data_IF_135139204721
#
_entry.id   IF_135139204721
#
_cell.length_a   1.000
_cell.length_b   1.000
_cell.length_c   1.000
_cell.angle_alpha   90.00
_cell.angle_beta   90.00
_cell.angle_gamma   90.00
#
_symmetry.space_group_name_H-M   'P 1'
#
loop_
_entity.id
_entity.type
_entity.pdbx_description
1 polymer ?
#
# COMPACT_ATOMS: atom_id res chain seq x y z
N UNK A 1 2.44 21.21 11.98
CA UNK A 1 3.68 20.07 11.61
C UNK A 1 3.67 18.64 10.95
N UNK A 2 3.87 18.86 9.87
CA UNK A 2 4.29 17.51 8.94
C UNK A 2 4.76 16.54 9.30
N UNK A 3 3.96 15.22 9.63
CA UNK A 3 4.25 13.84 10.75
C UNK A 3 4.89 13.06 9.44
N UNK A 4 4.60 12.81 7.50
CA UNK A 4 4.73 11.83 7.17
C UNK A 4 5.19 12.98 5.56
N UNK A 5 5.73 12.20 4.50
CA UNK A 5 5.94 12.62 3.21
C UNK A 5 4.63 13.05 2.29
N UNK A 6 4.18 13.75 1.94
CA UNK A 6 2.89 14.13 0.65
C UNK A 6 2.84 13.44 -0.32
N UNK A 7 1.78 13.50 -0.95
CA UNK A 7 2.17 12.75 -2.28
C UNK A 7 2.98 13.80 -3.61
N UNK A 8 2.84 14.87 -3.44
CA UNK A 8 4.04 16.10 -4.02
C UNK A 8 5.03 16.22 -3.50
N UNK A 9 5.69 15.69 -2.79
CA UNK A 9 6.89 15.46 -2.23
C UNK A 9 7.49 14.03 -3.17
N UNK A 10 6.82 13.27 -3.38
CA UNK A 10 7.30 12.17 -3.81
C UNK A 10 7.12 12.61 -5.17
N UNK A 11 6.09 13.20 -6.23
CA UNK A 11 6.06 13.68 -7.21
C UNK A 11 7.10 14.93 -7.67
N UNK A 12 8.20 15.33 -6.74
CA UNK A 12 9.36 16.14 -6.94
C UNK A 12 10.86 14.72 -7.46
N UNK A 13 10.35 14.15 -7.16
CA UNK A 13 11.45 12.26 -7.11
C UNK A 13 11.68 12.25 -8.67
N UNK A 14 12.77 11.84 -9.05
CA UNK A 14 12.89 11.70 -10.47
C UNK A 14 12.87 10.01 -10.42
N UNK A 15 12.39 9.35 -11.64
CA UNK A 15 12.40 7.74 -11.83
C UNK A 15 13.77 7.30 -11.01
N UNK A 16 14.64 7.27 -11.05
CA UNK A 16 15.91 6.79 -10.36
C UNK A 16 15.91 6.88 -8.54
N UNK A 17 15.27 7.77 -8.67
CA UNK A 17 15.31 7.96 -6.96
C UNK A 17 13.96 7.52 -6.52
N UNK A 18 12.72 7.46 -7.03
CA UNK A 18 11.56 6.46 -6.98
C UNK A 18 12.33 5.08 -7.34
N UNK A 19 13.13 4.78 -7.27
CA UNK A 19 13.67 3.23 -7.51
C UNK A 19 14.45 3.14 -6.54
N UNK A 20 15.14 3.94 -5.92
CA UNK A 20 16.20 3.86 -4.86
C UNK A 20 15.31 4.01 -3.75
N UNK A 21 13.95 4.45 -3.52
CA UNK A 21 13.58 4.82 -2.38
C UNK A 21 12.69 3.59 -2.12
N UNK A 22 12.06 3.08 -3.50
CA UNK A 22 11.55 1.54 -2.81
C UNK A 22 12.06 0.24 -2.72
N UNK A 23 13.47 0.80 -2.63
CA UNK A 23 14.58 -0.58 -2.29
C UNK A 23 15.09 -0.42 -1.40
N UNK A 24 15.19 0.95 -0.68
CA UNK A 24 15.44 1.53 0.85
C UNK A 24 14.11 1.41 1.28
N UNK A 25 13.42 1.44 1.01
CA UNK A 25 12.27 1.12 2.37
C UNK A 25 11.54 -0.90 2.13
N UNK A 26 11.47 -0.66 3.55
CA UNK A 26 10.91 -1.86 3.94
C UNK A 26 9.58 -1.59 4.30
N UNK A 27 8.29 -2.34 3.89
CA UNK A 27 7.09 -2.13 4.35
C UNK A 27 6.76 -3.11 5.34
N UNK A 28 5.95 -2.23 6.42
CA UNK A 28 5.68 -2.45 7.40
C UNK A 28 4.49 -2.93 7.70
N UNK A 29 3.07 -3.19 8.52
CA UNK A 29 2.12 -3.96 8.75
C UNK A 29 1.80 -2.26 8.82
N UNK A 30 0.18 -1.65 8.45
CA UNK A 30 -0.54 -0.48 8.60
C UNK A 30 0.44 0.85 8.05
N UNK A 31 1.68 0.23 7.69
CA UNK A 31 2.38 1.39 7.14
C UNK A 31 1.16 2.02 5.84
N UNK A 32 1.33 2.99 5.30
CA UNK A 32 0.87 4.15 4.58
C UNK A 32 1.72 4.17 3.29
N UNK A 33 1.29 3.67 2.26
CA UNK A 33 1.60 3.73 0.94
C UNK A 33 0.77 4.74 -0.64
N UNK A 34 1.44 5.35 -1.42
CA UNK A 34 1.07 5.16 -2.60
C UNK A 34 0.96 4.54 -3.49
N UNK A 35 0.16 4.18 -4.35
CA UNK A 35 -0.05 3.08 -5.39
C UNK A 35 -0.31 4.03 -6.76
N UNK A 36 1.19 3.96 -7.75
CA UNK A 36 0.77 4.43 -8.91
C UNK A 36 0.08 3.46 -9.67
N UNK A 37 -0.97 4.55 -10.70
CA UNK A 37 -1.51 3.61 -11.51
C UNK A 37 -1.54 4.27 -13.10
N UNK A 38 -0.47 3.85 -13.72
CA UNK A 38 -0.29 4.54 -15.32
C UNK A 38 -2.11 4.64 -16.19
N UNK A 39 -2.38 5.55 -16.36
CA UNK A 39 -3.20 5.74 -16.77
C UNK A 39 -3.08 6.28 -19.03
N UNK A 40 -1.79 6.74 -18.91
CA UNK A 40 -1.32 6.83 -20.18
C UNK A 40 0.01 7.28 -20.22
N UNK A 41 0.99 5.98 -20.49
CA UNK A 41 2.51 5.88 -20.55
C UNK A 41 2.94 6.78 -21.70
N UNK A 42 2.56 7.11 -22.70
CA UNK A 42 2.74 8.18 -23.66
C UNK A 42 2.67 9.32 -23.45
N UNK A 43 1.44 9.94 -22.42
CA UNK A 43 1.61 11.26 -22.52
C UNK A 43 1.92 11.52 -20.58
N UNK A 44 2.80 11.03 -19.89
CA UNK A 44 3.36 10.56 -19.13
C UNK A 44 2.28 10.74 -17.59
N UNK A 45 0.91 9.88 -17.73
CA UNK A 45 -0.15 10.72 -17.00
C UNK A 45 -0.26 9.00 -16.19
N UNK A 46 -0.58 9.37 -14.70
CA UNK A 46 -0.47 8.25 -13.99
C UNK A 46 -1.87 9.01 -12.79
N UNK A 47 -2.44 7.90 -12.23
CA UNK A 47 -3.17 8.52 -10.74
C UNK A 47 -2.29 7.62 -9.60
N UNK A 48 -2.89 8.41 -8.81
CA UNK A 48 -1.87 8.07 -7.42
C UNK A 48 -3.11 7.65 -6.16
N UNK A 49 -2.97 6.67 -5.50
CA UNK A 49 -4.26 5.81 -4.81
C UNK A 49 -3.65 5.90 -3.06
N UNK A 50 -4.35 6.10 -2.24
CA UNK A 50 -3.55 5.93 -1.10
C UNK A 50 -3.70 4.77 -0.43
N UNK A 51 -2.93 3.93 0.13
CA UNK A 51 -3.20 2.15 0.18
C UNK A 51 -2.43 2.39 1.88
N UNK A 52 -3.36 1.58 2.52
CA UNK A 52 -2.56 0.94 4.17
C UNK A 52 -2.22 -0.53 3.62
N UNK A 53 -0.62 -1.27 4.16
CA UNK A 53 -0.20 -2.32 4.10
C UNK A 53 -1.37 -3.21 5.18
N UNK A 54 -1.28 -4.28 4.81
CA UNK A 54 -1.59 -5.10 5.58
C UNK A 54 -1.08 -6.26 6.16
N UNK A 55 -0.34 -6.79 5.15
CA UNK A 55 1.20 -7.90 4.88
C UNK A 55 2.02 -7.42 3.84
N UNK A 56 3.44 -7.80 3.83
CA UNK A 56 4.26 -7.79 3.15
C UNK A 56 5.31 -9.06 3.12
N UNK A 57 5.31 -9.65 1.91
CA UNK A 57 5.41 -10.95 1.55
C UNK A 57 6.86 -10.88 0.59
N UNK A 58 8.00 -11.44 0.34
CA UNK A 58 9.06 -11.77 -0.45
C UNK A 58 9.12 -12.91 -0.99
N UNK A 59 8.61 -12.65 -2.28
CA UNK A 59 8.81 -13.77 -3.33
C UNK A 59 10.03 -14.27 -3.86
N UNK A 60 11.08 -14.91 -3.78
CA UNK A 60 11.91 -15.47 -3.68
C UNK A 60 11.80 -16.48 -4.88
N UNK A 61 11.56 -16.03 -6.69
CA UNK A 61 12.07 -16.78 -7.62
C UNK A 61 13.64 -17.11 -8.12
N UNK A 62 13.69 -18.11 -9.27
CA UNK A 62 15.16 -18.04 -9.75
C UNK A 62 15.49 -16.69 -10.48
N UNK A 63 16.27 -16.28 -10.02
CA UNK A 63 16.79 -15.22 -10.31
C UNK A 63 15.95 -13.52 -10.21
N UNK A 64 14.92 -13.66 -9.79
CA UNK A 64 14.11 -12.61 -8.99
C UNK A 64 14.05 -12.56 -7.33
N UNK A 65 14.01 -11.52 -6.35
CA UNK A 65 13.82 -10.94 -5.27
C UNK A 65 12.76 -10.23 -5.39
N UNK A 66 11.65 -10.15 -5.11
CA UNK A 66 10.24 -9.61 -5.68
C UNK A 66 9.22 -9.36 -4.39
N UNK A 67 9.05 -7.81 -3.90
CA UNK A 67 7.98 -7.90 -2.25
C UNK A 67 6.51 -7.70 -2.98
N UNK A 68 5.52 -8.51 -2.59
CA UNK A 68 4.48 -8.26 -2.89
C UNK A 68 3.37 -7.76 -1.50
N UNK A 69 2.84 -6.96 -1.63
CA UNK A 69 1.94 -5.93 -0.25
C UNK A 69 0.46 -6.75 -0.39
N UNK A 70 0.49 -7.05 0.57
CA UNK A 70 -1.61 -7.11 0.57
C UNK A 70 -1.84 -5.92 1.33
N UNK A 71 -2.70 -5.05 0.48
CA UNK A 71 -2.97 -3.96 0.88
C UNK A 71 -4.54 -3.17 0.87
N UNK A 72 -4.83 -2.53 1.60
CA UNK A 72 -6.35 -1.96 2.08
C UNK A 72 -6.39 -0.63 1.63
N UNK A 73 -7.93 -0.04 0.64
CA UNK A 73 -8.05 1.23 0.12
C UNK A 73 -8.53 1.64 0.92
N UNK A 74 -8.22 2.97 1.64
CA UNK A 74 -9.08 2.94 2.83
C UNK A 74 -10.04 4.27 1.80
N UNK A 75 -10.29 4.67 1.21
CA UNK A 75 -10.87 5.64 0.06
C UNK A 75 -11.98 4.59 -1.29
N UNK A 76 -11.85 3.29 -1.03
CA UNK A 76 -12.15 2.31 -1.56
C UNK A 76 -11.28 2.58 -3.22
N UNK A 77 -11.13 0.90 -3.44
CA UNK A 77 -10.52 0.10 -4.56
C UNK A 77 -10.39 0.89 -5.85
N UNK A 78 -9.16 1.32 -6.59
CA UNK A 78 -9.88 1.71 -8.24
C UNK A 78 -10.56 0.79 -8.81
N UNK A 79 -11.42 1.35 -9.44
CA UNK A 79 -12.49 0.80 -10.61
C UNK A 79 -11.55 0.46 -11.63
N UNK A 80 -10.31 -0.34 -11.78
CA UNK A 80 -9.90 -0.87 -12.96
C UNK A 80 -11.06 -1.94 -13.69
N UNK A 81 -11.08 -1.83 -14.88
CA UNK A 81 -11.64 -2.79 -15.53
C UNK A 81 -10.56 -3.75 -15.93
N UNK A 82 -10.19 -4.48 -14.85
CA UNK A 82 -9.78 -5.82 -15.10
C UNK A 82 -10.56 -7.06 -15.84
N UNK A 83 -10.76 -7.03 -17.26
CA UNK A 83 -11.14 -8.27 -17.54
C UNK A 83 -10.97 -9.39 -16.75
N UNK A 84 -11.44 -9.84 -16.25
CA UNK A 84 -11.64 -11.33 -15.52
C UNK A 84 -11.21 -11.61 -15.70
N UNK A 85 -10.17 -12.03 -14.88
CA UNK A 85 -8.66 -13.59 -15.21
C UNK A 85 -9.61 -14.08 -15.27
N UNK A 86 -9.05 -14.75 -16.45
CA UNK A 86 -10.34 -15.96 -16.81
C UNK A 86 -10.01 -17.06 -16.08
N UNK A 87 -11.07 -17.80 -15.67
CA UNK A 87 -11.55 -18.95 -15.02
C UNK A 87 -10.92 -19.89 -15.74
N UNK A 88 -9.53 -20.24 -14.95
CA UNK A 88 -9.12 -21.68 -15.17
C UNK A 88 -10.20 -22.88 -15.72
N UNK A 89 -10.29 -23.22 -17.01
CA UNK A 89 -11.74 -24.19 -17.17
C UNK A 89 -10.88 -25.10 -16.62
N UNK A 90 -12.04 -25.78 -15.71
CA UNK A 90 -11.35 -26.89 -15.41
C UNK A 90 -12.28 -27.91 -16.12
N UNK A 91 -12.62 -27.69 -17.36
CA UNK A 91 -12.71 -29.20 -18.26
C UNK A 91 -11.83 -29.68 -17.89
N UNK A 92 -12.79 -30.87 -17.66
CA UNK A 92 -12.79 -32.91 -17.52
C UNK A 92 -13.35 -33.51 -16.41
N UNK A 93 -14.65 -33.80 -16.89
CA UNK A 93 -15.19 -35.36 -17.01
C UNK A 93 -16.24 -34.93 -17.21
N UNK A 94 -16.21 -35.74 -18.83
CA UNK A 94 -17.77 -36.06 -19.43
C UNK A 94 -18.24 -37.21 -18.63
N UNK A 95 -19.71 -36.72 -17.90
CA UNK A 95 -21.05 -37.46 -18.20
C UNK A 95 -21.78 -37.50 -18.59
N UNK A 96 -22.44 -37.58 -19.78
CA UNK A 96 -24.15 -37.64 -20.08
C UNK A 96 -25.02 -37.74 -19.20
N UNK A 97 -26.05 -37.54 -19.25
CA UNK A 97 -27.33 -38.11 -19.07
C UNK A 97 -28.86 -37.19 -19.16
N UNK A 98 -29.47 -37.49 -20.48
CA UNK A 98 -30.15 -36.84 -20.81
C UNK A 98 -31.72 -37.17 -19.72
N UNK A 99 -32.28 -36.40 -18.84
CA UNK A 99 -33.58 -36.56 -18.88
C UNK A 99 -33.90 -35.19 -18.21
N UNK A 100 -35.15 -35.00 -19.07
CA UNK A 100 -36.42 -33.85 -19.28
C UNK A 100 -37.47 -33.93 -18.39
N UNK A 101 -38.16 -33.24 -17.79
CA UNK A 101 -39.34 -32.77 -17.53
C UNK A 101 -39.35 -31.36 -16.60
N UNK A 102 -40.09 -30.84 -17.47
CA UNK A 102 -40.72 -29.28 -16.43
C UNK A 102 -41.54 -29.51 -15.24
N UNK A 103 -41.63 -28.24 -14.95
CA UNK A 103 -42.83 -27.34 -13.60
C UNK A 103 -41.83 -26.50 -13.10
N UNK A 104 -42.72 -25.33 -13.38
CA UNK A 104 -42.77 -24.44 -12.25
C UNK A 104 -44.18 -24.40 -11.63
N UNK A 105 -45.12 -23.63 -10.78
CA UNK A 105 -43.88 -22.66 -10.00
C UNK A 105 -44.59 -21.99 -9.07
N UNK A 106 -43.74 -21.10 -8.13
CA UNK A 106 -44.11 -20.16 -7.16
C UNK A 106 -44.20 -20.77 -5.62
N UNK A 107 -43.75 -19.87 -4.35
CA UNK A 107 -44.47 -19.94 -3.40
C UNK A 107 -43.53 -18.94 -2.35
N UNK A 108 -44.40 -17.67 -2.44
CA UNK A 108 -44.14 -16.82 -1.48
C UNK A 108 -44.33 -16.97 -0.27
N UNK A 109 -43.02 -16.73 0.80
CA UNK A 109 -43.28 -16.70 2.13
C UNK A 109 -42.04 -15.45 2.59
N UNK A 110 -42.65 -14.56 2.79
CA UNK A 110 -43.09 -13.64 4.20
C UNK A 110 -41.13 -13.01 4.32
N UNK A 111 -40.72 -11.93 4.51
CA UNK A 111 -40.20 -11.32 5.39
C UNK A 111 -40.80 -11.50 7.10
N UNK A 112 -39.23 -11.29 7.76
CA UNK A 112 -39.44 -11.19 9.25
C UNK A 112 -37.86 -10.31 9.25
N UNK A 113 -38.10 -9.12 9.65
CA UNK A 113 -36.89 -8.47 10.36
C UNK A 113 -36.82 -8.58 11.81
N UNK A 114 -35.43 -9.30 11.97
CA UNK A 114 -35.00 -8.86 13.50
C UNK A 114 -34.13 -7.83 13.32
N UNK A 115 -33.63 -6.89 13.57
CA UNK A 115 -32.59 -5.82 13.44
C UNK A 115 -32.17 -6.26 15.20
N UNK A 116 -31.45 -7.02 15.40
CA UNK A 116 -30.56 -7.25 16.91
C UNK A 116 -29.57 -6.51 16.15
N UNK A 117 -28.88 -5.44 15.78
CA UNK A 117 -27.60 -4.96 15.79
C UNK A 117 -26.48 -4.59 16.69
N UNK A 118 -25.68 -6.14 16.37
CA UNK A 118 -24.51 -6.48 17.11
C UNK A 118 -23.96 -6.05 16.19
N UNK A 119 -23.13 -4.71 16.56
CA UNK A 119 -21.94 -4.32 16.27
C UNK A 119 -21.05 -5.26 16.27
N UNK A 120 -20.78 -6.44 15.75
CA UNK A 120 -19.16 -7.13 15.74
C UNK A 120 -18.22 -6.09 15.13
N UNK A 121 -17.44 -6.18 16.03
CA UNK A 121 -16.23 -5.41 15.39
C UNK A 121 -15.50 -6.06 14.84
N UNK A 122 -16.07 -5.87 13.35
CA UNK A 122 -15.24 -6.54 12.18
C UNK A 122 -13.63 -6.12 12.13
N UNK A 123 -12.75 -7.54 12.38
CA UNK A 123 -11.17 -6.55 12.19
C UNK A 123 -11.20 -6.59 11.18
N UNK A 124 -9.91 -5.03 10.69
CA UNK A 124 -10.07 -4.76 9.62
C UNK A 124 -9.84 -4.99 8.48
N UNK A 125 -9.20 -6.62 8.76
CA UNK A 125 -8.98 -7.91 7.96
C UNK A 125 -9.54 -8.82 6.73
N UNK A 126 -10.85 -8.58 7.47
CA UNK A 126 -12.12 -9.56 6.63
C UNK A 126 -12.84 -9.17 5.93
N UNK A 127 -12.67 -7.27 5.68
CA UNK A 127 -13.31 -6.79 5.22
C UNK A 127 -12.63 -5.49 3.56
N UNK A 128 -11.08 -6.56 3.92
CA UNK A 128 -10.57 -5.79 2.72
C UNK A 128 -10.78 -6.53 1.72
N UNK A 129 -11.04 -6.16 1.01
CA UNK A 129 -10.45 -7.45 -0.51
C UNK A 129 -9.32 -7.94 -0.80
N UNK A 130 -8.81 -8.61 -1.25
CA UNK A 130 -7.53 -9.15 -1.25
C UNK A 130 -7.28 -8.43 -2.69
N UNK A 131 -6.78 -7.16 -2.45
CA UNK A 131 -5.57 -6.25 -3.12
C UNK A 131 -4.37 -6.78 -3.05
N UNK A 132 -3.31 -7.19 -4.17
CA UNK A 132 -2.11 -7.66 -3.85
C UNK A 132 -1.57 -6.45 -4.34
N UNK A 133 -0.75 -5.97 -4.63
CA UNK A 133 0.78 -5.21 -5.32
C UNK A 133 1.93 -5.49 -5.36
N UNK A 134 2.60 -5.03 -6.16
CA UNK A 134 3.97 -5.14 -6.25
C UNK A 134 4.75 -3.94 -5.89
N UNK A 135 5.92 -4.10 -4.63
CA UNK A 135 6.36 -2.30 -4.31
C UNK A 135 6.89 -1.83 -5.17
N UNK A 136 7.26 -2.20 -6.11
CA UNK A 136 7.43 -1.44 -7.34
C UNK A 136 6.73 -0.07 -8.01
N UNK A 137 5.51 -0.90 -7.54
CA UNK A 137 4.33 -0.07 -8.22
C UNK A 137 3.87 1.40 -7.08
N UNK A 138 4.09 1.08 -5.72
CA UNK A 138 4.20 1.62 -4.34
C UNK A 138 5.52 2.96 -4.28
N UNK A 139 5.10 4.52 -3.91
CA UNK A 139 5.86 5.23 -2.55
C UNK A 139 5.33 5.02 -1.43
N UNK A 140 6.80 4.86 -0.72
CA UNK A 140 6.26 4.86 0.35
C UNK A 140 5.74 6.41 0.98
N UNK A 141 4.76 6.84 1.91
CA UNK A 141 4.58 7.37 2.75
C UNK A 141 6.05 7.85 3.98
N UNK A 142 6.96 7.55 3.98
CA UNK A 142 7.75 7.44 5.08
C UNK A 142 6.99 8.67 6.06
N UNK A 143 7.71 7.91 7.41
CA UNK A 143 7.00 8.76 8.76
C UNK A 143 8.65 8.87 9.05
N UNK A 144 9.06 10.17 10.00
CA UNK A 144 10.01 10.98 10.53
C UNK A 144 10.79 9.75 11.38
N UNK A 145 10.03 8.88 12.21
CA UNK A 145 11.17 7.31 12.22
C UNK A 145 11.61 6.67 10.80
N UNK A 146 10.81 6.18 9.67
CA UNK A 146 11.08 5.53 9.07
C UNK A 146 12.67 6.36 8.10
N UNK A 147 12.49 7.37 8.00
CA UNK A 147 13.07 8.59 7.59
C UNK A 147 14.63 8.72 8.45
N UNK A 148 14.76 8.60 9.38
CA UNK A 148 15.82 8.17 10.90
C UNK A 148 16.33 6.94 10.51
N UNK A 149 15.42 6.14 10.37
CA UNK A 149 15.78 4.56 10.20
C UNK A 149 16.78 4.63 8.98
N UNK A 150 15.91 4.77 7.94
CA UNK A 150 16.99 4.83 6.75
C UNK A 150 17.91 5.22 6.55
N UNK A 151 18.54 6.76 7.21
CA UNK A 151 19.66 7.37 7.31
C UNK A 151 20.41 7.01 8.12
N UNK A 152 20.06 6.17 9.16
CA UNK A 152 21.18 5.08 10.59
C UNK A 152 21.50 4.49 9.27
N UNK A 153 20.77 3.28 8.65
CA UNK A 153 21.28 2.73 7.92
C UNK A 153 22.52 2.72 6.52
N UNK A 154 22.24 3.87 5.81
CA UNK A 154 22.92 3.93 5.05
C UNK A 154 24.13 5.20 5.24
N UNK A 155 23.73 6.33 5.93
CA UNK A 155 24.72 7.22 6.14
C UNK A 155 25.53 7.09 7.34
N UNK A 156 25.18 6.41 8.32
CA UNK A 156 25.42 6.44 9.81
C UNK A 156 24.55 6.67 11.02
N UNK A 157 25.06 6.58 12.20
CA UNK A 157 24.10 7.14 12.89
C UNK A 157 23.66 9.16 12.76
N UNK A 158 22.73 9.49 12.16
CA UNK A 158 22.26 10.67 12.46
C UNK A 158 22.55 11.26 13.98
N UNK A 159 23.05 12.00 14.54
CA UNK A 159 23.19 12.83 16.16
C UNK A 159 21.46 13.10 16.55
N UNK A 160 20.70 11.83 17.07
CA UNK A 160 19.27 12.59 17.21
C UNK A 160 19.13 12.53 18.71
N UNK A 161 18.58 13.95 19.40
CA UNK A 161 18.61 13.96 20.69
C UNK A 161 16.51 14.01 20.67
N UNK A 162 16.21 13.14 21.23
CA UNK A 162 15.05 13.17 22.19
C UNK A 162 15.15 13.61 23.40
N UNK A 163 14.07 14.46 23.41
CA UNK A 163 13.64 15.18 24.56
C UNK A 163 12.25 15.15 24.94
N UNK A 164 11.37 14.75 26.28
CA UNK A 164 10.32 14.61 26.41
C UNK A 164 9.47 16.13 25.80
N UNK A 165 10.27 17.31 26.01
CA UNK A 165 9.75 18.35 25.01
C UNK A 165 9.88 18.57 23.70
N UNK A 166 10.83 18.40 23.33
CA UNK A 166 11.19 18.17 21.94
C UNK A 166 11.65 17.54 21.24
N UNK A 167 11.39 17.06 20.25
CA UNK A 167 12.62 16.36 19.14
C UNK A 167 13.43 16.76 18.47
N UNK A 168 14.37 16.67 18.85
CA UNK A 168 15.64 17.97 18.57
C UNK A 168 16.92 16.47 17.67
N UNK A 169 16.68 17.22 16.00
CA UNK A 169 17.91 16.11 15.45
C UNK A 169 18.85 17.03 14.71
N UNK A 170 20.33 16.74 14.97
CA UNK A 170 21.23 16.85 14.35
C UNK A 170 21.75 16.48 12.94
N UNK A 171 21.26 16.89 11.86
CA UNK A 171 21.51 16.66 10.21
C UNK A 171 22.77 17.93 9.95
N UNK A 172 23.86 16.89 9.70
CA UNK A 172 25.40 17.58 9.48
C UNK A 172 26.03 19.04 10.61
N UNK A 173 25.56 19.12 11.91
CA UNK A 173 25.64 19.45 12.76
C UNK A 173 24.85 20.79 12.82
N UNK A 174 23.54 20.45 11.84
CA UNK A 174 22.51 21.69 11.99
C UNK A 174 21.29 20.50 13.45
N UNK A 175 21.07 21.69 13.83
CA UNK A 175 19.52 21.38 14.59
C UNK A 175 18.36 21.91 14.08
N UNK A 176 17.25 20.59 13.73
CA UNK A 176 16.30 21.14 13.59
C UNK A 176 15.55 20.52 14.70
N UNK A 177 14.43 20.83 14.57
CA UNK A 177 13.10 20.57 15.86
C UNK A 177 11.48 21.28 14.83
N UNK A 178 10.92 20.54 15.77
CA UNK A 178 9.10 21.52 15.50
C UNK A 178 9.00 21.17 13.84
N UNK A 179 8.65 22.24 13.49
CA UNK A 179 7.60 21.58 12.18
C UNK A 179 8.83 21.70 10.85
N UNK A 180 10.14 22.17 10.84
CA UNK A 180 10.95 21.95 9.80
C UNK A 180 11.72 20.29 10.15
N UNK A 181 11.58 19.79 11.21
CA UNK A 181 12.25 18.57 10.98
C UNK A 181 11.78 17.19 9.51
N UNK A 182 10.77 17.12 9.57
CA UNK A 182 10.06 16.76 8.31
C UNK A 182 10.88 16.62 6.95
N UNK A 183 10.43 17.87 7.02
CA UNK A 183 11.46 18.58 5.34
C UNK A 183 12.67 18.12 5.49
N UNK A 184 14.08 18.51 6.80
CA UNK A 184 15.31 18.58 6.88
C UNK A 184 15.22 17.18 6.45
N UNK A 185 14.84 16.31 7.13
CA UNK A 185 15.05 14.50 7.47
C UNK A 185 14.59 14.35 5.69
N UNK A 186 13.15 14.61 5.04
CA UNK A 186 13.62 14.33 3.44
C UNK A 186 14.58 14.86 2.65
N UNK A 187 15.07 15.71 2.62
CA UNK A 187 16.18 16.44 2.25
C UNK A 187 17.51 15.41 2.41
N UNK A 188 17.89 14.99 3.54
CA UNK A 188 18.99 14.08 4.20
C UNK A 188 18.43 13.00 3.48
N UNK A 189 17.75 12.79 3.24
CA UNK A 189 16.86 10.90 1.92
C UNK A 189 17.16 11.46 1.28
N UNK A 190 16.56 12.18 0.27
CA UNK A 190 17.27 12.89 -0.87
C UNK A 190 18.17 12.88 -1.28
N UNK A 191 19.13 13.07 -0.85
CA UNK A 191 20.52 12.98 -1.17
C UNK A 191 21.23 11.66 -1.08
N UNK A 192 20.40 10.48 -0.31
CA UNK A 192 21.04 9.27 -0.52
C UNK A 192 20.32 8.83 -1.61
N UNK A 193 19.05 9.38 -2.31
CA UNK A 193 18.39 8.66 -3.58
C UNK A 193 19.19 9.15 -4.86
#
# INVERSE_FOLDING_TARGET
MKKCLSPDDLRELSETQKSALQHLWRPSKYDLAFEIVWRDVENDSYDIFLVMILDARVMNTPGNCGVILKVYYPSGAPHYELEEAVSLGENDSEDEDERESDNFPDSFTESDSDTGSQVDNVEPTELAGKHYLNVENCLPTLNIGQMIEILRENKGEPNISFTPEEAICYIDGTEYSGEELCDALWEAVKDLL
#
